data_IF_412332674078
#
_entry.id   IF_412332674078
#
_cell.length_a   1.000
_cell.length_b   1.000
_cell.length_c   1.000
_cell.angle_alpha   90.00
_cell.angle_beta   90.00
_cell.angle_gamma   90.00
#
_symmetry.space_group_name_H-M   'P 1'
#
loop_
_entity.id
_entity.type
_entity.pdbx_description
1 polymer ?
#
# COMPACT_ATOMS: atom_id res chain seq x y z
N UNK A 1 70.23 10.20 -13.29
CA UNK A 1 68.72 9.44 -14.66
C UNK A 1 68.23 8.31 -13.81
N UNK A 2 68.72 7.25 -13.76
CA UNK A 2 68.42 6.07 -13.21
C UNK A 2 67.57 6.04 -11.64
N UNK A 3 68.56 6.73 -11.06
CA UNK A 3 68.36 6.58 -9.55
C UNK A 3 66.32 7.50 -9.32
N UNK A 4 66.38 8.87 -9.94
CA UNK A 4 65.16 9.26 -9.73
C UNK A 4 63.78 8.16 -9.98
N UNK A 5 64.04 7.65 -11.53
CA UNK A 5 63.24 6.66 -11.93
C UNK A 5 63.03 5.91 -10.82
N UNK A 6 64.01 5.29 -10.12
CA UNK A 6 63.39 3.40 -9.04
C UNK A 6 63.19 4.14 -8.08
N UNK A 7 63.66 5.78 -7.68
CA UNK A 7 62.60 6.14 -6.24
C UNK A 7 61.39 6.22 -6.60
N UNK A 8 60.79 7.05 -7.75
CA UNK A 8 59.62 7.32 -8.29
C UNK A 8 58.46 5.95 -8.57
N UNK A 9 59.38 4.62 -8.72
CA UNK A 9 58.80 3.57 -8.80
C UNK A 9 58.49 2.74 -7.40
N UNK A 10 58.88 3.24 -6.29
CA UNK A 10 59.18 2.76 -4.83
C UNK A 10 57.76 3.35 -4.68
N UNK A 11 58.18 4.71 -4.88
CA UNK A 11 56.47 5.31 -4.82
C UNK A 11 55.11 5.00 -5.47
N UNK A 12 55.69 4.95 -6.19
CA UNK A 12 54.10 4.38 -6.80
C UNK A 12 53.42 2.89 -6.57
N UNK A 13 54.84 2.38 -6.22
CA UNK A 13 54.54 0.99 -5.29
C UNK A 13 53.79 0.86 -4.20
N UNK A 14 54.13 1.91 -3.25
CA UNK A 14 53.85 1.95 -1.87
C UNK A 14 52.63 2.60 -2.28
N UNK A 15 52.27 3.72 -3.09
CA UNK A 15 50.75 3.75 -3.57
C UNK A 15 49.87 3.01 -3.54
N UNK A 16 49.70 2.07 -4.74
CA UNK A 16 48.82 1.23 -4.89
C UNK A 16 48.91 0.50 -3.92
N UNK A 17 49.76 -0.17 -3.04
CA UNK A 17 49.58 -0.67 -1.64
C UNK A 17 48.44 -0.03 -0.76
N UNK A 18 48.45 1.25 -0.92
CA UNK A 18 48.17 1.75 -0.17
C UNK A 18 46.80 2.30 -0.56
N UNK A 19 46.50 2.43 -2.14
CA UNK A 19 45.37 2.17 -2.82
C UNK A 19 44.44 1.01 -2.69
N UNK A 20 44.58 -0.01 -2.63
CA UNK A 20 44.52 -1.36 -2.46
C UNK A 20 43.68 -1.92 -1.60
N UNK A 21 44.73 -1.37 -0.18
CA UNK A 21 44.20 -1.50 1.36
C UNK A 21 42.48 -0.72 1.68
N UNK A 22 42.87 0.79 1.10
CA UNK A 22 41.73 1.85 1.37
C UNK A 22 40.67 1.22 0.74
N UNK A 23 40.73 0.95 -0.92
CA UNK A 23 39.03 0.73 -1.07
C UNK A 23 38.46 -0.89 -0.77
N UNK A 24 39.38 -1.56 0.55
CA UNK A 24 38.67 -2.57 1.34
C UNK A 24 37.73 -1.90 2.29
N UNK A 25 38.23 -0.91 3.19
CA UNK A 25 37.20 -0.23 3.97
C UNK A 25 35.77 -0.15 3.65
N UNK A 26 35.31 0.73 2.60
CA UNK A 26 33.94 1.25 2.10
C UNK A 26 32.86 -0.31 1.79
N UNK A 27 33.32 -1.45 1.40
CA UNK A 27 33.11 -2.56 1.18
C UNK A 27 33.12 -3.05 2.33
N UNK A 28 33.51 -3.32 3.14
CA UNK A 28 33.32 -3.87 4.70
C UNK A 28 32.43 -2.97 5.82
N UNK A 29 32.21 -1.77 5.12
CA UNK A 29 31.29 -1.09 5.84
C UNK A 29 30.02 -1.37 5.55
N UNK A 30 29.73 -1.28 4.09
CA UNK A 30 28.78 -1.83 3.47
C UNK A 30 28.15 -3.19 4.13
N UNK A 31 29.02 -4.30 3.84
CA UNK A 31 28.85 -5.75 4.49
C UNK A 31 27.93 -5.62 5.75
N UNK A 32 28.73 -4.87 6.68
CA UNK A 32 28.67 -4.83 8.51
C UNK A 32 26.81 -4.24 8.21
N UNK A 33 26.84 -3.25 7.69
CA UNK A 33 25.48 -2.28 7.84
C UNK A 33 24.46 -3.39 7.53
N UNK A 34 24.82 -4.35 5.98
CA UNK A 34 23.79 -5.12 5.41
C UNK A 34 23.28 -5.94 6.35
N UNK A 35 24.10 -6.78 7.25
CA UNK A 35 24.34 -7.89 8.14
C UNK A 35 23.67 -7.48 9.63
N UNK A 36 23.65 -6.16 10.17
CA UNK A 36 23.07 -5.24 10.86
C UNK A 36 21.43 -5.42 10.48
N UNK A 37 21.09 -4.78 9.26
CA UNK A 37 19.93 -4.50 8.87
C UNK A 37 18.76 -5.92 8.82
N UNK A 38 19.57 -7.27 8.45
CA UNK A 38 19.34 -7.95 8.00
C UNK A 38 18.95 -9.17 9.83
N UNK A 39 19.54 -8.80 10.51
CA UNK A 39 19.17 -9.28 12.27
C UNK A 39 18.38 -8.27 12.89
N UNK A 40 18.25 -6.64 12.51
CA UNK A 40 16.87 -6.52 12.94
C UNK A 40 15.78 -6.57 12.60
N UNK A 41 15.64 -7.00 10.58
CA UNK A 41 14.88 -7.75 10.03
C UNK A 41 13.98 -9.34 10.95
N UNK A 42 15.05 -9.73 11.18
CA UNK A 42 14.89 -10.85 11.84
C UNK A 42 14.18 -11.17 12.61
N UNK A 43 14.56 -9.85 14.11
CA UNK A 43 13.69 -10.25 14.87
C UNK A 43 12.22 -9.57 15.13
N UNK A 44 12.21 -8.10 13.94
CA UNK A 44 11.25 -7.89 13.84
C UNK A 44 10.08 -9.01 13.04
N UNK A 45 10.62 -9.86 12.09
CA UNK A 45 9.52 -10.54 12.08
C UNK A 45 9.27 -11.96 13.28
N UNK A 46 10.28 -12.13 13.76
CA UNK A 46 9.99 -13.17 14.80
C UNK A 46 9.16 -12.47 15.80
N UNK A 47 8.66 -11.15 16.24
CA UNK A 47 7.64 -10.80 16.81
C UNK A 47 6.35 -10.47 16.04
N UNK A 48 6.46 -10.28 14.68
CA UNK A 48 5.39 -10.28 13.76
C UNK A 48 4.64 -11.78 13.71
N UNK A 49 5.31 -12.71 14.01
CA UNK A 49 5.14 -14.15 13.96
C UNK A 49 3.78 -14.48 15.32
N UNK A 50 4.62 -14.03 16.57
CA UNK A 50 3.99 -13.97 17.63
C UNK A 50 2.60 -13.36 17.96
N UNK A 51 2.43 -12.24 17.10
CA UNK A 51 1.33 -11.21 17.22
C UNK A 51 0.44 -11.89 16.24
N UNK A 52 1.00 -12.57 15.10
CA UNK A 52 0.21 -13.32 14.04
C UNK A 52 -0.58 -14.87 14.84
N UNK A 53 0.32 -15.43 15.76
CA UNK A 53 -0.37 -16.46 16.24
C UNK A 53 -1.35 -16.01 17.42
N UNK A 54 -1.14 -14.88 18.30
CA UNK A 54 -2.09 -14.05 19.44
C UNK A 54 -3.24 -13.90 18.42
N UNK A 55 -3.05 -12.84 17.12
CA UNK A 55 -4.49 -12.65 16.25
C UNK A 55 -5.16 -14.03 16.25
N UNK A 56 -4.42 -15.36 15.52
CA UNK A 56 -5.22 -16.13 15.31
C UNK A 56 -6.06 -16.70 16.12
N UNK A 57 -5.10 -16.91 17.47
CA UNK A 57 -6.00 -17.35 18.72
C UNK A 57 -7.14 -17.00 19.08
N UNK A 58 -7.35 -15.29 19.25
CA UNK A 58 -8.07 -14.55 19.35
C UNK A 58 -9.42 -14.34 18.53
N UNK A 59 -9.33 -14.93 17.27
CA UNK A 59 -9.82 -14.77 15.95
C UNK A 59 -10.37 -16.79 15.77
N UNK A 60 -10.16 -17.27 16.75
CA UNK A 60 -10.74 -18.32 16.27
C UNK A 60 -12.47 -18.48 16.29
N UNK A 61 -13.03 -19.26 15.70
CA UNK A 61 -14.58 -18.64 15.71
C UNK A 61 -15.19 -19.58 16.59
N UNK A 62 -14.58 -20.66 17.22
CA UNK A 62 -15.05 -21.31 18.53
C UNK A 62 -15.42 -20.60 19.87
N UNK A 63 -14.08 -20.06 20.18
CA UNK A 63 -14.11 -19.49 20.99
C UNK A 63 -14.85 -17.75 20.86
N UNK A 64 -14.84 -17.81 20.04
CA UNK A 64 -15.91 -15.84 19.49
C UNK A 64 -17.29 -16.56 19.50
N UNK A 65 -17.91 -17.63 19.67
CA UNK A 65 -19.32 -17.88 19.50
C UNK A 65 -18.88 -18.22 20.94
N UNK A 66 -18.23 -18.93 21.79
CA UNK A 66 -18.47 -19.48 22.88
C UNK A 66 -18.52 -18.06 24.34
N UNK A 67 -17.69 -16.72 23.60
CA UNK A 67 -17.35 -15.59 24.21
C UNK A 67 -18.92 -14.74 24.19
N UNK A 68 -19.37 -14.56 22.71
CA UNK A 68 -20.56 -14.31 22.66
C UNK A 68 -22.20 -14.58 23.09
N UNK A 69 -21.73 -16.50 23.44
CA UNK A 69 -22.83 -17.06 24.18
C UNK A 69 -23.19 -16.54 25.75
N UNK A 70 -21.55 -16.55 25.95
CA UNK A 70 -21.55 -16.07 27.30
C UNK A 70 -21.66 -14.57 27.67
N UNK A 71 -21.54 -13.49 26.46
CA UNK A 71 -22.11 -12.42 26.83
C UNK A 71 -23.55 -11.80 26.14
N UNK A 72 -24.31 -12.93 25.91
CA UNK A 72 -25.84 -12.97 25.13
C UNK A 72 -26.61 -11.97 25.39
N UNK A 73 -26.95 -11.31 27.20
CA UNK A 73 -27.30 -10.69 27.32
C UNK A 73 -27.49 -9.26 26.78
N UNK A 74 -25.91 -8.67 26.93
CA UNK A 74 -25.05 -7.61 26.15
C UNK A 74 -25.39 -7.75 24.87
N UNK A 75 -25.24 -8.37 23.87
CA UNK A 75 -24.65 -8.38 22.98
C UNK A 75 -25.97 -8.75 21.64
N UNK A 76 -26.42 -10.05 22.07
CA UNK A 76 -27.93 -10.22 21.57
C UNK A 76 -27.84 -11.02 20.27
N UNK A 77 -26.39 -11.82 19.51
CA UNK A 77 -26.18 -12.09 18.57
C UNK A 77 -26.43 -13.57 18.54
N UNK A 78 -27.10 -14.37 17.97
CA UNK A 78 -27.61 -15.46 17.42
C UNK A 78 -26.52 -16.10 15.99
N UNK A 79 -26.28 -17.39 16.21
CA UNK A 79 -25.46 -17.55 15.06
C UNK A 79 -25.98 -17.79 13.55
N UNK A 80 -25.34 -17.29 12.85
CA UNK A 80 -25.70 -17.05 11.34
C UNK A 80 -26.51 -17.99 10.27
N UNK A 81 -27.08 -18.59 10.42
CA UNK A 81 -28.08 -19.85 9.91
C UNK A 81 -27.48 -19.87 8.32
N UNK A 82 -26.89 -20.84 7.44
CA UNK A 82 -27.22 -20.65 5.70
C UNK A 82 -28.17 -20.21 5.03
N UNK A 83 -28.83 -20.24 5.64
CA UNK A 83 -30.26 -19.92 5.19
C UNK A 83 -30.58 -18.22 5.21
N UNK A 84 -29.87 -17.31 5.92
CA UNK A 84 -30.00 -15.98 5.87
C UNK A 84 -28.98 -15.56 5.53
N UNK A 85 -28.16 -16.19 3.91
CA UNK A 85 -27.59 -15.48 3.35
C UNK A 85 -28.34 -15.47 2.23
N UNK A 86 -28.73 -14.56 1.81
CA UNK A 86 -29.10 -14.33 0.34
C UNK A 86 -28.96 -14.55 -0.97
N UNK A 87 -29.06 -15.01 -1.55
CA UNK A 87 -28.94 -15.59 -3.27
C UNK A 87 -27.87 -14.98 -3.84
N UNK A 88 -27.12 -15.35 -4.70
CA UNK A 88 -25.78 -13.76 -5.39
C UNK A 88 -26.84 -13.63 -6.59
N UNK A 89 -27.92 -14.00 -7.09
CA UNK A 89 -28.66 -13.74 -7.78
C UNK A 89 -30.31 -12.79 -7.41
N UNK A 90 -29.95 -12.68 -6.02
CA UNK A 90 -31.16 -11.71 -5.19
C UNK A 90 -30.41 -10.24 -5.01
N UNK A 91 -29.30 -10.17 -5.16
CA UNK A 91 -28.25 -8.85 -5.54
C UNK A 91 -29.07 -8.08 -6.37
N UNK A 92 -29.65 -7.00 -5.81
CA UNK A 92 -29.54 -5.82 -6.85
C UNK A 92 -28.32 -5.15 -7.67
N UNK A 93 -27.97 -5.07 -8.71
CA UNK A 93 -27.02 -4.52 -9.19
C UNK A 93 -27.13 -3.33 -9.22
N UNK A 94 -26.41 -2.30 -8.70
CA UNK A 94 -26.45 -0.61 -8.47
C UNK A 94 -26.93 -0.39 -10.39
N UNK A 95 -27.73 0.62 -10.25
CA UNK A 95 -27.98 1.10 -11.56
C UNK A 95 -26.80 2.10 -12.29
N UNK A 96 -26.37 1.27 -13.45
CA UNK A 96 -25.18 2.54 -13.69
C UNK A 96 -25.39 3.87 -13.42
N UNK A 97 -24.99 4.34 -12.94
CA UNK A 97 -24.70 5.75 -13.18
C UNK A 97 -24.76 6.59 -14.66
N UNK A 98 -25.73 7.76 -14.76
CA UNK A 98 -26.04 8.16 -16.22
C UNK A 98 -24.84 8.37 -16.58
N UNK A 99 -23.99 8.16 -17.96
CA UNK A 99 -22.99 8.01 -18.65
C UNK A 99 -22.75 10.44 -18.74
N UNK A 100 -21.47 10.34 -17.85
CA UNK A 100 -21.41 12.17 -17.45
C UNK A 100 -21.35 12.77 -18.95
N UNK A 101 -21.41 12.22 -19.60
CA UNK A 101 -21.80 12.72 -21.62
C UNK A 101 -23.53 13.11 -21.71
N UNK A 102 -24.25 12.24 -20.96
CA UNK A 102 -25.42 12.22 -21.12
C UNK A 102 -26.25 13.47 -19.83
N UNK A 103 -26.04 13.51 -18.58
CA UNK A 103 -25.85 14.56 -18.58
C UNK A 103 -25.32 15.86 -18.42
N UNK A 104 -24.16 15.89 -19.44
CA UNK A 104 -23.55 17.23 -20.08
C UNK A 104 -24.70 17.73 -21.19
N UNK A 105 -25.15 16.79 -21.90
CA UNK A 105 -26.16 16.99 -23.04
C UNK A 105 -27.27 17.81 -22.64
N UNK A 106 -28.21 16.68 -21.31
CA UNK A 106 -29.18 17.42 -21.35
C UNK A 106 -29.28 18.89 -20.59
N UNK A 107 -27.93 19.11 -20.05
CA UNK A 107 -27.34 19.90 -19.08
C UNK A 107 -27.39 21.30 -20.69
N UNK A 108 -26.73 20.84 -21.54
CA UNK A 108 -26.65 21.66 -22.93
C UNK A 108 -28.07 22.18 -23.50
N UNK A 109 -29.14 21.14 -23.60
CA UNK A 109 -30.20 21.39 -24.33
C UNK A 109 -31.06 22.19 -23.24
N UNK A 110 -31.33 21.52 -22.19
CA UNK A 110 -31.75 22.63 -20.99
C UNK A 110 -31.51 24.52 -21.35
N UNK A 111 -30.22 24.77 -21.48
CA UNK A 111 -29.33 25.61 -21.31
C UNK A 111 -29.80 26.67 -22.81
N UNK A 112 -29.69 25.73 -24.32
CA UNK A 112 -30.28 26.02 -25.23
C UNK A 112 -31.64 26.69 -25.36
N UNK A 113 -32.32 25.64 -25.04
CA UNK A 113 -33.86 25.94 -24.75
C UNK A 113 -34.17 27.38 -24.61
N UNK A 114 -33.24 27.11 -23.07
CA UNK A 114 -33.98 28.67 -22.43
C UNK A 114 -33.08 29.95 -22.94
N UNK A 115 -32.03 30.08 -23.90
CA UNK A 115 -31.30 30.64 -24.50
C UNK A 115 -32.10 31.11 -25.47
N UNK A 116 -33.45 30.56 -26.29
CA UNK A 116 -34.31 30.35 -27.26
C UNK A 116 -35.20 30.96 -26.97
N UNK A 117 -35.56 30.77 -25.83
CA UNK A 117 -36.50 31.36 -24.94
C UNK A 117 -36.91 33.19 -24.15
N UNK A 118 -35.99 33.25 -24.49
CA UNK A 118 -35.05 34.66 -23.80
C UNK A 118 -34.96 35.79 -25.15
N UNK A 119 -34.80 34.75 -26.19
CA UNK A 119 -34.73 36.27 -27.06
C UNK A 119 -35.57 35.87 -28.14
N UNK A 120 -36.88 35.46 -27.33
CA UNK A 120 -37.92 35.86 -28.33
C UNK A 120 -38.63 36.98 -27.72
N UNK A 121 -38.79 37.05 -26.08
CA UNK A 121 -38.90 37.98 -25.32
C UNK A 121 -38.12 39.82 -25.63
N UNK A 122 -37.15 39.66 -26.25
CA UNK A 122 -36.79 40.73 -26.93
C UNK A 122 -36.57 41.51 -28.17
N UNK A 123 -37.48 40.39 -28.86
CA UNK A 123 -38.28 40.76 -30.75
C UNK A 123 -39.48 41.46 -30.83
N UNK A 124 -40.14 42.01 -29.62
CA UNK A 124 -41.54 43.24 -29.55
C UNK A 124 -40.45 44.70 -29.31
N UNK A 125 -40.86 45.19 -30.35
CA UNK A 125 -40.67 46.73 -30.13
C UNK A 125 -41.59 47.44 -29.01
#
# INVERSE_FOLDING_TARGET
MRGVLTILAVFAVIGLGYWAYHQTILTQQAIREVDRLQRAIGAEHERLSVLRAEWAYLNRPDRLRELADFNFERLGLMPLAPEQFGDVIEIPYPRPEPDPTEQVEELLLENASRAEAGVEERAEP
#
